data_IF_863770729410
#
_entry.id   IF_863770729410
#
_cell.length_a   1.000
_cell.length_b   1.000
_cell.length_c   1.000
_cell.angle_alpha   90.00
_cell.angle_beta   90.00
_cell.angle_gamma   90.00
#
_symmetry.space_group_name_H-M   'P 1'
#
loop_
_entity.id
_entity.type
_entity.pdbx_description
1 polymer ?
#
# COMPACT_ATOMS: atom_id res chain seq x y z
N UNK A 1 6.16 -8.82 12.52
CA UNK A 1 5.22 -7.83 12.19
C UNK A 1 5.34 -6.08 13.07
N UNK A 2 5.67 -6.43 14.70
CA UNK A 2 5.11 -5.09 15.13
C UNK A 2 6.75 -4.47 15.52
N UNK A 3 8.06 -5.07 14.70
CA UNK A 3 9.32 -4.65 15.35
C UNK A 3 9.61 -3.03 15.04
N UNK A 4 8.62 -2.60 13.96
CA UNK A 4 8.99 -1.53 13.76
C UNK A 4 8.50 0.15 14.16
N UNK A 5 7.56 -0.73 15.42
CA UNK A 5 6.58 0.37 16.44
C UNK A 5 7.79 0.07 18.03
N UNK A 6 7.60 1.45 18.86
CA UNK A 6 7.86 1.20 19.96
C UNK A 6 7.71 -0.01 20.69
N UNK A 7 8.93 -0.75 21.51
CA UNK A 7 8.71 -1.89 22.31
C UNK A 7 7.27 -2.18 22.89
N UNK A 8 7.20 -1.03 24.01
CA UNK A 8 6.30 -1.08 25.27
C UNK A 8 4.68 -1.15 23.92
N UNK A 9 4.41 -0.73 22.61
CA UNK A 9 3.33 -0.97 22.40
C UNK A 9 2.80 -2.57 21.46
N UNK A 10 4.39 -2.86 20.92
CA UNK A 10 4.02 -4.04 20.04
C UNK A 10 3.51 -4.56 20.33
N UNK A 11 3.04 -5.40 21.78
CA UNK A 11 1.75 -6.37 21.87
C UNK A 11 0.48 -5.80 21.95
N UNK A 12 0.09 -4.75 21.82
CA UNK A 12 -1.33 -4.58 21.78
C UNK A 12 -1.61 -4.15 20.05
N UNK A 13 -0.44 -3.44 19.44
CA UNK A 13 -0.61 -3.36 17.97
C UNK A 13 -0.60 -4.52 17.49
N UNK A 14 0.27 -5.46 17.69
CA UNK A 14 0.15 -7.13 17.33
C UNK A 14 -1.27 -7.80 16.93
N UNK A 15 -1.76 -7.48 18.42
CA UNK A 15 -2.80 -8.23 18.62
C UNK A 15 -4.33 -7.49 17.75
N UNK A 16 -4.13 -5.73 17.61
CA UNK A 16 -4.85 -5.02 16.80
C UNK A 16 -4.66 -5.81 15.36
N UNK A 17 -3.43 -5.66 14.84
CA UNK A 17 -3.60 -6.21 13.40
C UNK A 17 -4.28 -7.31 13.19
N UNK A 18 -3.49 -8.20 14.45
CA UNK A 18 -4.46 -9.68 13.62
C UNK A 18 -5.60 -9.83 13.93
N UNK A 19 -6.34 -8.58 15.04
CA UNK A 19 -7.63 -8.86 14.91
C UNK A 19 -8.24 -7.89 14.08
N UNK A 20 -7.32 -7.33 12.76
CA UNK A 20 -8.20 -6.70 11.60
C UNK A 20 -8.14 -7.64 10.43
N UNK A 21 -6.81 -8.94 10.61
CA UNK A 21 -7.39 -9.67 9.54
C UNK A 21 -8.28 -10.91 9.69
N UNK A 22 -9.07 -10.85 7.94
CA UNK A 22 -10.03 -11.71 8.18
C UNK A 22 -9.54 -13.31 8.29
N UNK A 23 -10.34 -14.35 8.67
CA UNK A 23 -10.17 -15.55 8.87
C UNK A 23 -9.27 -16.82 8.24
N UNK A 24 -9.33 -16.39 6.79
CA UNK A 24 -8.89 -16.54 5.59
C UNK A 24 -7.35 -16.53 5.28
N UNK A 25 -6.97 -15.50 6.07
CA UNK A 25 -5.68 -14.70 6.10
C UNK A 25 -5.12 -15.25 7.41
N UNK A 26 -5.94 -15.05 8.50
CA UNK A 26 -5.46 -15.92 9.89
C UNK A 26 -4.81 -17.20 9.56
N UNK A 27 -5.45 -18.38 9.04
CA UNK A 27 -5.15 -19.52 8.55
C UNK A 27 -4.22 -19.22 8.00
N UNK A 28 -4.07 -19.02 6.63
CA UNK A 28 -3.38 -18.76 5.53
C UNK A 28 -1.72 -18.78 6.07
N UNK A 29 -1.41 -17.88 6.55
CA UNK A 29 -0.66 -17.21 7.18
C UNK A 29 0.00 -17.75 8.89
N UNK A 30 -0.94 -18.92 9.17
CA UNK A 30 -1.21 -19.58 10.67
C UNK A 30 -0.87 -18.71 11.97
N UNK A 31 -1.60 -17.96 11.71
CA UNK A 31 -1.38 -17.14 12.78
C UNK A 31 -2.48 -17.19 14.00
N UNK A 32 -2.31 -17.58 14.89
CA UNK A 32 -3.01 -17.68 16.35
C UNK A 32 -3.95 -16.31 15.98
N UNK A 33 -5.46 -17.07 16.40
CA UNK A 33 -6.51 -16.33 15.98
C UNK A 33 -6.95 -15.28 17.28
N UNK A 34 -6.93 -14.10 17.52
CA UNK A 34 -7.14 -13.50 18.47
C UNK A 34 -8.13 -13.30 19.28
N UNK A 35 -8.55 -13.18 20.33
CA UNK A 35 -9.56 -13.40 21.72
C UNK A 35 -11.32 -12.72 20.58
N UNK A 36 -11.95 -12.97 20.88
CA UNK A 36 -13.52 -12.14 19.93
C UNK A 36 -13.86 -11.09 20.68
N UNK A 37 -13.14 -11.05 21.89
CA UNK A 37 -13.94 -9.96 22.51
C UNK A 37 -13.07 -8.80 22.21
N UNK A 38 -11.25 -8.79 21.85
CA UNK A 38 -10.35 -7.59 20.73
C UNK A 38 -10.92 -7.86 19.20
N UNK A 39 -11.25 -8.56 18.94
CA UNK A 39 -11.41 -9.08 17.63
C UNK A 39 -12.67 -8.01 17.40
N UNK A 40 -13.73 -7.88 17.57
CA UNK A 40 -15.08 -7.02 17.86
C UNK A 40 -14.74 -5.21 18.49
N UNK A 41 -13.84 -5.39 19.47
CA UNK A 41 -13.87 -3.98 19.73
C UNK A 41 -13.16 -3.53 18.57
N UNK A 42 -11.98 -4.05 17.91
CA UNK A 42 -11.41 -3.22 16.76
C UNK A 42 -12.55 -3.23 15.55
N UNK A 43 -12.87 -3.72 15.33
CA UNK A 43 -14.13 -4.19 14.07
C UNK A 43 -15.24 -3.01 14.35
N UNK A 44 -15.57 -2.75 16.27
CA UNK A 44 -15.96 -1.75 16.50
C UNK A 44 -15.58 0.02 15.85
N UNK A 45 -14.23 -0.07 16.64
CA UNK A 45 -13.33 1.09 16.33
C UNK A 45 -13.66 1.47 15.41
N UNK A 46 -13.33 0.31 14.01
CA UNK A 46 -13.00 0.74 13.04
C UNK A 46 -14.35 1.66 11.85
N UNK A 47 -15.61 0.80 12.51
CA UNK A 47 -16.33 1.04 11.84
C UNK A 47 -17.19 2.72 12.75
N UNK A 48 -16.68 3.15 13.98
CA UNK A 48 -17.31 3.90 14.67
C UNK A 48 -15.82 4.92 13.87
N UNK A 49 -15.06 4.82 13.50
CA UNK A 49 -14.17 6.24 12.65
C UNK A 49 -14.34 5.87 11.11
N UNK A 50 -14.86 4.92 10.89
CA UNK A 50 -15.73 5.52 9.47
C UNK A 50 -16.88 6.27 9.41
N UNK A 51 -17.41 6.05 10.32
CA UNK A 51 -18.77 6.89 11.14
C UNK A 51 -18.11 8.52 11.41
N UNK A 52 -17.56 8.86 12.29
CA UNK A 52 -16.78 10.06 12.75
C UNK A 52 -16.02 10.72 11.51
N UNK A 53 -15.50 9.80 10.70
CA UNK A 53 -14.75 10.76 9.33
C UNK A 53 -16.01 11.29 8.48
N UNK A 54 -17.09 10.80 8.51
CA UNK A 54 -18.12 11.14 7.77
C UNK A 54 -18.66 12.56 8.59
N UNK A 55 -17.88 12.93 9.58
CA UNK A 55 -18.72 14.39 9.61
C UNK A 55 -17.71 15.54 9.48
N UNK A 56 -16.39 15.17 9.01
CA UNK A 56 -15.34 15.87 8.92
C UNK A 56 -15.56 16.53 7.43
N UNK A 57 -14.95 17.72 7.71
CA UNK A 57 -14.93 18.30 5.92
C UNK A 57 -14.94 17.95 4.77
N UNK A 58 -15.30 18.10 3.37
CA UNK A 58 -14.99 17.19 2.15
C UNK A 58 -13.57 17.82 2.16
N UNK A 59 -12.15 17.29 1.57
CA UNK A 59 -11.46 17.38 0.80
C UNK A 59 -11.33 18.33 -0.30
N UNK A 60 -11.25 19.59 -0.04
CA UNK A 60 -11.16 20.34 -1.38
C UNK A 60 -9.87 20.05 -2.00
N UNK A 61 -8.87 19.89 -1.90
CA UNK A 61 -7.59 19.82 -2.65
C UNK A 61 -7.03 18.35 -2.80
N UNK A 62 -7.05 17.84 -4.34
CA UNK A 62 -5.99 16.54 -4.15
C UNK A 62 -5.17 16.30 -3.07
N UNK A 63 -4.88 15.03 -2.63
CA UNK A 63 -3.75 14.69 -2.34
C UNK A 63 -3.34 13.28 -2.90
N UNK A 64 -2.07 13.70 -3.46
CA UNK A 64 -1.53 12.49 -4.23
C UNK A 64 -0.24 11.46 -3.58
N UNK A 65 -0.27 10.47 -3.67
CA UNK A 65 0.80 9.41 -3.28
C UNK A 65 2.08 10.05 -2.83
N UNK A 66 2.92 10.42 -4.15
CA UNK A 66 3.92 11.31 -3.63
C UNK A 66 4.30 11.82 -2.91
N UNK A 67 3.16 12.76 -2.48
CA UNK A 67 3.25 13.24 -1.19
C UNK A 67 3.51 12.51 0.40
N UNK A 68 3.32 11.67 0.18
CA UNK A 68 3.41 10.59 1.22
C UNK A 68 4.70 10.22 1.58
N UNK A 69 5.37 10.54 2.79
CA UNK A 69 6.72 10.19 2.94
C UNK A 69 6.86 8.71 3.37
N UNK A 70 5.82 8.40 3.79
CA UNK A 70 6.43 6.29 3.88
C UNK A 70 6.17 5.88 2.75
N UNK A 71 5.77 6.48 1.21
CA UNK A 71 5.61 5.85 -0.03
C UNK A 71 7.45 6.50 -0.50
N UNK A 72 8.33 5.24 -0.55
CA UNK A 72 9.30 5.37 -1.78
C UNK A 72 9.05 5.46 -2.99
N UNK A 73 9.44 6.73 -3.33
CA UNK A 73 8.71 7.31 -4.75
C UNK A 73 10.24 7.87 -5.12
N UNK A 74 10.12 7.93 -6.59
CA UNK A 74 11.40 8.73 -7.17
C UNK A 74 11.69 9.87 -6.82
N UNK A 75 12.26 10.20 -5.81
CA UNK A 75 12.54 12.02 -5.27
C UNK A 75 13.06 12.96 -6.85
N UNK A 76 13.45 12.61 -7.78
CA UNK A 76 13.72 13.66 -8.52
C UNK A 76 12.50 13.35 -9.89
N UNK A 77 11.75 13.00 -9.46
CA UNK A 77 10.47 12.41 -10.19
C UNK A 77 10.56 11.20 -11.44
N UNK A 78 9.37 11.03 -12.11
CA UNK A 78 9.59 9.40 -12.98
C UNK A 78 8.40 10.32 -14.37
N UNK A 79 9.07 9.74 -15.45
CA UNK A 79 8.24 9.77 -16.42
C UNK A 79 7.41 8.18 -16.51
N UNK A 80 6.16 8.58 -17.01
CA UNK A 80 5.04 7.48 -16.77
C UNK A 80 5.47 6.42 -17.72
N UNK A 81 6.13 6.37 -19.12
CA UNK A 81 6.73 5.92 -20.48
C UNK A 81 7.94 4.76 -19.63
N UNK A 82 8.66 5.38 -18.73
CA UNK A 82 10.01 4.39 -18.29
C UNK A 82 9.50 3.99 -16.58
N UNK A 83 8.22 3.85 -16.30
CA UNK A 83 7.72 3.17 -15.27
C UNK A 83 7.36 1.56 -15.69
N UNK A 84 8.11 0.47 -14.88
CA UNK A 84 8.01 -1.04 -15.35
C UNK A 84 8.63 -1.65 -15.55
N UNK A 85 8.62 -3.54 -16.08
CA UNK A 85 9.52 -4.02 -16.56
C UNK A 85 9.35 -3.91 -17.92
N UNK A 86 11.24 -2.44 -18.40
CA UNK A 86 11.51 -2.52 -19.82
C UNK A 86 12.46 -3.89 -19.93
N UNK A 87 12.62 -4.46 -21.13
CA UNK A 87 13.38 -5.12 -21.51
C UNK A 87 14.87 -4.17 -21.26
N UNK A 88 15.65 -4.78 -20.92
CA UNK A 88 17.00 -4.13 -20.86
C UNK A 88 17.69 -4.75 -21.99
N UNK A 89 18.12 -4.23 -23.13
CA UNK A 89 18.80 -5.03 -24.10
C UNK A 89 20.12 -5.79 -24.06
N UNK A 90 19.96 -6.61 -23.95
CA UNK A 90 21.55 -7.63 -23.98
C UNK A 90 21.60 -8.31 -22.93
N UNK A 91 20.67 -8.28 -22.41
CA UNK A 91 20.60 -9.11 -20.45
C UNK A 91 19.37 -10.36 -20.54
N UNK A 92 17.81 -10.16 -21.13
CA UNK A 92 16.83 -10.72 -21.12
C UNK A 92 15.81 -9.74 -22.01
N UNK A 93 15.35 -10.19 -23.35
CA UNK A 93 14.59 -9.69 -23.46
C UNK A 93 13.20 -9.61 -23.58
N UNK A 94 12.37 -8.70 -23.73
CA UNK A 94 10.68 -9.28 -23.96
C UNK A 94 10.90 -9.77 -25.36
N UNK A 95 10.14 -10.86 -25.40
CA UNK A 95 9.98 -11.56 -26.33
C UNK A 95 8.92 -11.31 -27.57
N UNK A 96 8.68 -9.87 -27.26
CA UNK A 96 7.45 -9.03 -28.27
C UNK A 96 8.47 -8.16 -29.06
N UNK A 97 9.00 -8.19 -29.83
CA UNK A 97 9.11 -7.36 -30.97
C UNK A 97 8.77 -5.67 -30.69
N UNK A 98 9.12 -4.53 -30.01
CA UNK A 98 8.74 -3.46 -29.39
C UNK A 98 9.25 -2.52 -31.11
N UNK A 99 8.62 -1.59 -31.72
CA UNK A 99 9.13 -0.80 -32.39
C UNK A 99 9.32 0.31 -32.00
N UNK A 100 10.35 0.66 -32.50
CA UNK A 100 11.10 2.07 -31.96
C UNK A 100 10.37 3.04 -32.39
N UNK A 101 9.18 3.57 -31.34
CA UNK A 101 8.38 4.78 -31.94
C UNK A 101 9.01 6.10 -31.47
N UNK A 102 10.14 5.93 -30.68
CA UNK A 102 10.48 7.04 -30.39
C UNK A 102 10.82 8.20 -31.49
N UNK A 103 11.25 7.88 -32.23
CA UNK A 103 11.62 8.73 -33.64
C UNK A 103 10.87 9.85 -34.06
N UNK A 104 9.12 9.12 -34.03
CA UNK A 104 8.46 10.06 -34.82
C UNK A 104 7.70 11.44 -33.68
N UNK A 105 8.46 11.31 -32.49
CA UNK A 105 7.69 12.32 -31.36
C UNK A 105 8.31 13.70 -31.54
N UNK A 106 9.20 13.49 -32.73
CA UNK A 106 10.18 14.69 -32.66
C UNK A 106 10.02 15.44 -33.60
N UNK A 107 9.11 15.27 -34.59
CA UNK A 107 8.49 16.26 -35.62
C UNK A 107 7.29 16.72 -35.81
N UNK A 108 6.60 17.94 -34.19
CA UNK A 108 5.95 18.58 -34.34
C UNK A 108 6.48 19.76 -33.62
#
# INVERSE_FOLDING_TARGET
>A
MASWYPRPLAPLLRTATLALLDEHVLRAFRYAPPGAAATALVRRAVRTRGRLVRLLPPRRSPHFARQNREVKSYPDGYRVADLGTHPVPGLRGCPVRHRDTSAADTAE
#
